data_IF_935542506005
#
_entry.id   IF_935542506005
#
_cell.length_a   1.000
_cell.length_b   1.000
_cell.length_c   1.000
_cell.angle_alpha   90.00
_cell.angle_beta   90.00
_cell.angle_gamma   90.00
#
_symmetry.space_group_name_H-M   'P 1'
#
loop_
_entity.id
_entity.type
_entity.pdbx_description
1 polymer ?
#
# COMPACT_ATOMS: atom_id res chain seq x y z
N UNK A 1 -17.89 -12.58 -14.58
CA UNK A 1 -16.65 -11.96 -15.30
C UNK A 1 -16.54 -11.88 -16.76
N UNK A 2 -17.18 -12.74 -17.85
CA UNK A 2 -17.83 -12.40 -18.83
C UNK A 2 -17.91 -10.95 -19.56
N UNK A 3 -18.57 -10.42 -18.85
CA UNK A 3 -19.26 -9.35 -18.83
C UNK A 3 -18.43 -7.73 -18.12
N UNK A 4 -17.28 -8.13 -17.73
CA UNK A 4 -16.00 -7.49 -17.08
C UNK A 4 -15.42 -6.39 -18.03
N UNK A 5 -14.86 -7.24 -19.47
CA UNK A 5 -14.17 -6.70 -20.30
C UNK A 5 -15.57 -5.63 -21.28
N UNK A 6 -16.70 -5.99 -20.82
CA UNK A 6 -17.89 -5.24 -22.16
C UNK A 6 -18.48 -4.11 -21.20
N UNK A 7 -18.02 -3.66 -19.85
CA UNK A 7 -18.83 -2.83 -19.40
C UNK A 7 -18.59 -1.14 -20.24
N UNK A 8 -19.51 -0.49 -19.66
CA UNK A 8 -19.43 0.84 -20.27
C UNK A 8 -19.18 1.74 -19.19
N UNK A 9 -18.95 1.08 -18.27
CA UNK A 9 -17.59 2.28 -17.13
C UNK A 9 -16.91 1.32 -16.75
N UNK A 10 -15.45 1.66 -16.27
CA UNK A 10 -14.35 0.95 -16.14
C UNK A 10 -14.51 -0.36 -16.63
N UNK A 11 -14.26 -0.60 -18.08
CA UNK A 11 -13.65 -2.02 -18.24
C UNK A 11 -12.50 -2.47 -17.81
N UNK A 12 -12.54 -3.95 -17.54
CA UNK A 12 -11.47 -4.44 -16.77
C UNK A 12 -11.10 -5.81 -17.85
N UNK A 13 -9.72 -5.44 -18.34
CA UNK A 13 -9.47 -6.74 -19.04
C UNK A 13 -8.79 -7.66 -17.71
N UNK A 14 -9.50 -9.03 -17.42
CA UNK A 14 -8.70 -10.29 -17.26
C UNK A 14 -8.29 -11.36 -17.72
N UNK A 15 -7.53 -11.85 -17.76
CA UNK A 15 -7.37 -13.47 -18.37
C UNK A 15 -8.08 -14.85 -17.92
N UNK A 16 -8.27 -15.80 -18.92
CA UNK A 16 -9.17 -16.67 -18.50
C UNK A 16 -8.70 -17.67 -17.22
N UNK A 17 -7.33 -17.86 -17.42
CA UNK A 17 -6.40 -18.72 -16.28
C UNK A 17 -6.77 -18.11 -14.64
N UNK A 18 -6.71 -16.34 -14.60
CA UNK A 18 -7.43 -15.68 -13.38
C UNK A 18 -8.52 -15.42 -13.64
N UNK A 19 -9.15 -15.65 -13.72
CA UNK A 19 -10.86 -16.29 -13.52
C UNK A 19 -11.10 -17.50 -13.46
N UNK A 20 -9.79 -18.17 -13.65
CA UNK A 20 -10.66 -19.99 -13.35
C UNK A 20 -9.73 -19.57 -11.84
N UNK A 21 -8.87 -19.37 -11.61
CA UNK A 21 -7.96 -18.89 -10.18
C UNK A 21 -9.06 -18.28 -9.00
N UNK A 22 -9.33 -17.42 -9.62
CA UNK A 22 -10.53 -16.29 -8.66
C UNK A 22 -11.72 -17.24 -8.02
N UNK A 23 -12.12 -17.78 -8.99
CA UNK A 23 -12.99 -19.11 -9.31
C UNK A 23 -13.15 -20.53 -8.16
N UNK A 24 -11.82 -20.53 -7.98
CA UNK A 24 -11.19 -21.33 -6.92
C UNK A 24 -10.91 -20.55 -5.09
N UNK A 25 -10.50 -19.34 -5.11
CA UNK A 25 -10.48 -18.99 -4.51
C UNK A 25 -12.14 -18.42 -3.63
N UNK A 26 -13.25 -17.82 -4.57
CA UNK A 26 -13.83 -17.35 -3.97
C UNK A 26 -14.74 -18.32 -2.94
N UNK A 27 -14.86 -19.46 -3.06
CA UNK A 27 -15.75 -20.33 -1.89
C UNK A 27 -14.90 -20.50 -0.82
N UNK A 28 -13.83 -20.39 -0.67
CA UNK A 28 -13.07 -19.73 0.70
C UNK A 28 -13.73 -18.81 1.55
N UNK A 29 -14.27 -17.67 0.62
CA UNK A 29 -14.77 -16.33 1.48
C UNK A 29 -16.00 -16.01 1.74
N UNK A 30 -16.73 -17.09 1.23
CA UNK A 30 -18.33 -17.26 1.41
C UNK A 30 -18.70 -17.34 2.98
N UNK A 31 -18.97 -16.66 3.38
CA UNK A 31 -19.23 -16.06 4.65
C UNK A 31 -18.75 -15.43 5.66
N UNK A 32 -16.90 -15.25 5.17
CA UNK A 32 -15.71 -14.98 5.57
C UNK A 32 -15.74 -13.36 5.38
N UNK A 33 -16.08 -12.55 4.18
CA UNK A 33 -15.79 -11.47 4.04
C UNK A 33 -16.47 -10.39 4.73
N UNK A 34 -15.62 -9.31 4.83
CA UNK A 34 -16.41 -8.04 6.02
C UNK A 34 -17.72 -7.82 5.99
N UNK A 35 -17.72 -7.77 5.01
CA UNK A 35 -19.77 -6.85 4.77
C UNK A 35 -20.33 -8.52 4.63
N UNK A 36 -19.71 -9.52 3.58
CA UNK A 36 -21.12 -10.92 4.01
C UNK A 36 -20.98 -11.42 5.62
N UNK A 37 -19.96 -11.32 5.85
CA UNK A 37 -20.03 -12.22 7.16
C UNK A 37 -19.79 -11.49 8.86
N UNK A 38 -19.84 -10.31 8.10
CA UNK A 38 -20.07 -8.98 9.63
C UNK A 38 -20.88 -7.98 9.42
N UNK A 39 -20.47 -7.05 8.54
CA UNK A 39 -21.36 -6.00 8.46
C UNK A 39 -22.65 -6.44 8.08
N UNK A 40 -23.55 -6.81 6.99
CA UNK A 40 -24.70 -7.26 6.78
C UNK A 40 -25.26 -7.62 7.67
N UNK A 41 -24.60 -8.91 8.17
CA UNK A 41 -26.14 -9.66 9.66
C UNK A 41 -26.00 -8.59 10.37
N UNK A 42 -25.43 -7.67 11.14
CA UNK A 42 -25.35 -6.61 11.97
C UNK A 42 -26.00 -5.71 11.80
N UNK A 43 -26.00 -4.80 10.53
CA UNK A 43 -27.11 -4.36 9.99
C UNK A 43 -28.68 -4.56 9.75
N UNK A 44 -28.62 -5.60 9.44
CA UNK A 44 -29.95 -6.45 9.52
C UNK A 44 -30.45 -6.52 10.64
N UNK A 45 -29.99 -7.09 11.76
CA UNK A 45 -30.09 -7.22 13.27
C UNK A 45 -30.45 -5.54 14.07
N UNK A 46 -30.05 -4.76 13.44
CA UNK A 46 -30.30 -3.34 14.08
C UNK A 46 -31.80 -2.98 12.98
N UNK A 47 -31.94 -3.74 12.06
CA UNK A 47 -33.15 -2.96 11.36
C UNK A 47 -32.95 -1.82 10.63
N UNK A 48 -31.13 -1.80 10.05
CA UNK A 48 -30.67 -0.35 9.46
C UNK A 48 -30.76 -0.37 8.03
N UNK A 49 -30.88 -1.68 7.62
CA UNK A 49 -31.31 -2.46 5.95
C UNK A 49 -32.42 -3.21 5.84
N UNK A 50 -32.92 -3.40 4.65
CA UNK A 50 -34.34 -4.35 4.61
C UNK A 50 -33.84 -5.54 4.21
N UNK A 51 -32.67 -5.57 3.55
CA UNK A 51 -32.28 -6.93 3.27
C UNK A 51 -31.14 -6.64 2.23
N UNK A 52 -31.05 -7.65 1.31
CA UNK A 52 -28.84 -7.37 1.61
C UNK A 52 -29.37 -7.41 -0.06
N UNK A 53 -30.06 -7.38 -1.11
CA UNK A 53 -30.15 -7.09 -2.67
C UNK A 53 -29.98 -5.32 -2.57
N UNK A 54 -29.95 -5.17 -3.81
CA UNK A 54 -29.91 -3.52 -4.77
C UNK A 54 -30.59 -2.47 -3.97
N UNK A 55 -31.62 -2.51 -2.94
CA UNK A 55 -31.81 -1.65 -2.79
C UNK A 55 -31.32 -1.30 -1.25
N UNK A 56 -30.28 -1.99 -0.65
CA UNK A 56 -29.54 -1.38 0.33
C UNK A 56 -28.36 -0.81 0.00
N UNK A 57 -27.79 -0.99 -1.49
CA UNK A 57 -27.09 -0.04 -2.01
C UNK A 57 -27.11 1.42 -2.51
N UNK A 58 -28.66 1.27 -2.14
CA UNK A 58 -28.91 3.13 -2.36
C UNK A 58 -28.60 4.32 -1.59
N UNK A 59 -28.10 3.75 0.23
CA UNK A 59 -28.23 4.38 0.96
C UNK A 59 -26.22 4.84 0.33
N UNK A 60 -25.93 5.60 -0.12
CA UNK A 60 -24.40 6.34 -0.09
C UNK A 60 -23.31 6.04 0.90
N UNK A 61 -23.54 6.20 2.30
CA UNK A 61 -22.88 6.12 3.05
C UNK A 61 -22.92 4.46 3.80
N UNK A 62 -23.69 3.76 3.25
CA UNK A 62 -23.94 2.00 3.54
C UNK A 62 -23.24 1.13 1.72
N UNK A 63 -23.43 2.22 0.94
CA UNK A 63 -22.95 1.64 -0.37
C UNK A 63 -21.15 1.66 -0.05
N UNK A 64 -20.33 3.18 0.35
CA UNK A 64 -19.37 2.86 0.33
C UNK A 64 -18.66 1.54 1.63
N UNK A 65 -19.24 1.86 2.12
CA UNK A 65 -18.72 0.45 3.18
C UNK A 65 -18.83 -1.57 2.24
N UNK A 66 -20.02 -1.47 1.53
CA UNK A 66 -20.13 -2.53 1.00
C UNK A 66 -18.84 -2.60 -0.05
N UNK A 67 -18.33 -1.82 -0.71
CA UNK A 67 -17.43 -1.63 -1.64
C UNK A 67 -15.55 -1.24 -1.29
N UNK A 68 -15.69 -0.31 0.07
CA UNK A 68 -14.73 -0.11 -0.14
C UNK A 68 -13.79 -0.73 1.61
N UNK A 69 -13.16 -0.84 1.74
CA UNK A 69 -12.30 -1.13 3.25
C UNK A 69 -11.94 0.61 3.57
N UNK A 70 -12.53 0.92 4.33
CA UNK A 70 -12.69 2.26 4.96
C UNK A 70 -11.07 3.13 4.36
N UNK A 71 -10.98 3.63 3.46
CA UNK A 71 -9.36 4.78 3.87
C UNK A 71 -9.11 5.87 4.25
N UNK A 72 -9.10 7.35 3.82
CA UNK A 72 -8.96 8.83 4.10
C UNK A 72 -8.31 8.80 4.91
N UNK A 73 -6.81 8.50 4.88
CA UNK A 73 -5.95 8.71 5.89
C UNK A 73 -4.34 8.91 5.43
N UNK A 74 -3.66 9.53 5.94
CA UNK A 74 -2.18 10.02 5.26
C UNK A 74 -1.70 8.56 6.72
N UNK A 75 -0.50 7.64 5.44
CA UNK A 75 0.32 6.59 6.29
C UNK A 75 0.86 7.43 7.39
N UNK A 76 1.02 8.31 7.96
CA UNK A 76 2.31 9.22 8.89
C UNK A 76 3.82 9.14 7.89
N UNK A 77 3.83 9.46 6.33
CA UNK A 77 5.29 9.35 6.25
C UNK A 77 6.30 10.02 6.70
N UNK A 78 6.23 11.08 8.03
CA UNK A 78 7.19 11.34 8.46
C UNK A 78 7.80 10.67 9.38
N UNK A 79 6.86 9.94 10.08
CA UNK A 79 7.34 8.87 11.18
C UNK A 79 8.38 7.49 10.37
N UNK A 80 7.58 6.93 9.04
CA UNK A 80 8.36 5.83 8.19
C UNK A 80 9.83 6.67 8.00
N UNK A 81 9.55 7.80 7.16
CA UNK A 81 10.79 8.64 6.42
C UNK A 81 12.21 8.73 7.57
N UNK A 82 11.53 8.91 9.10
CA UNK A 82 12.43 8.71 10.18
C UNK A 82 13.32 7.59 10.76
N UNK A 83 12.42 6.67 10.58
CA UNK A 83 12.66 5.33 11.27
C UNK A 83 13.05 4.44 10.72
N UNK A 84 12.52 4.49 9.19
CA UNK A 84 12.61 3.34 8.27
C UNK A 84 11.94 2.13 8.33
N UNK A 85 11.32 0.52 7.90
CA UNK A 85 10.77 -0.05 8.23
C UNK A 85 11.31 -0.79 9.49
N UNK A 86 12.60 -0.96 9.44
CA UNK A 86 13.35 -1.55 10.73
C UNK A 86 13.22 -0.81 12.30
N UNK A 87 13.42 0.60 12.37
CA UNK A 87 12.91 1.10 13.14
C UNK A 87 11.58 1.12 13.47
N UNK A 88 10.65 0.73 12.74
CA UNK A 88 9.26 0.20 13.38
C UNK A 88 9.17 -0.82 13.76
N UNK A 89 9.87 -2.09 13.50
CA UNK A 89 10.06 -3.43 14.03
C UNK A 89 10.74 -3.27 15.46
N UNK A 90 12.07 -2.60 15.40
CA UNK A 90 12.20 -2.17 17.18
C UNK A 90 11.94 -1.41 17.94
N UNK A 91 10.73 -0.30 17.37
CA UNK A 91 9.86 0.43 18.36
C UNK A 91 8.81 -0.52 18.74
N UNK A 92 8.37 -1.38 17.70
CA UNK A 92 7.13 -2.42 18.01
C UNK A 92 7.90 -3.69 19.53
N UNK A 93 8.74 -3.80 18.79
CA UNK A 93 9.68 -5.46 19.81
C UNK A 93 9.99 -4.24 20.81
N UNK A 94 10.22 -3.21 21.53
CA UNK A 94 10.37 -2.25 22.58
C UNK A 94 9.42 -2.44 23.04
N UNK A 95 8.43 -1.43 22.77
CA UNK A 95 6.79 -1.16 23.07
C UNK A 95 6.58 -2.79 24.12
N UNK A 96 6.27 -3.94 22.82
CA UNK A 96 5.81 -5.19 23.47
C UNK A 96 6.20 -5.39 24.57
N UNK A 97 7.63 -5.55 24.77
CA UNK A 97 8.87 -6.27 26.13
C UNK A 97 8.03 -5.05 27.02
N UNK A 98 7.16 -3.94 27.09
CA UNK A 98 6.98 -2.77 28.30
C UNK A 98 5.47 -2.88 28.45
N UNK A 99 4.82 -4.67 28.06
CA UNK A 99 3.21 -4.78 28.31
C UNK A 99 3.34 -5.04 30.08
N UNK A 100 2.32 -4.92 30.41
CA UNK A 100 1.68 -5.24 31.72
C UNK A 100 1.22 -6.22 31.67
N UNK A 101 1.56 -7.80 32.00
CA UNK A 101 1.11 -9.13 31.79
C UNK A 101 -0.53 -9.22 32.28
N UNK A 102 -0.47 -8.15 33.32
CA UNK A 102 -1.89 -7.72 34.15
C UNK A 102 -2.75 -7.27 33.81
N UNK A 103 -2.64 -6.39 32.69
CA UNK A 103 -3.43 -5.74 32.36
C UNK A 103 -4.38 -6.50 31.40
N UNK A 104 -5.88 -6.25 31.32
CA UNK A 104 -6.76 -6.81 30.52
C UNK A 104 -6.99 -7.06 29.23
N UNK A 105 -6.12 -6.04 28.23
CA UNK A 105 -5.83 -5.85 27.27
C UNK A 105 -4.61 -6.32 26.58
N UNK A 106 -3.76 -6.96 27.96
CA UNK A 106 -2.74 -6.90 27.45
C UNK A 106 -2.75 -8.47 26.00
N UNK A 107 -3.47 -8.98 26.02
CA UNK A 107 -3.48 -10.17 24.74
C UNK A 107 -3.56 -9.52 23.37
N UNK A 108 -4.69 -8.05 23.61
CA UNK A 108 -4.70 -7.57 22.30
C UNK A 108 -3.51 -6.72 21.72
N UNK A 109 -3.21 -5.69 22.96
CA UNK A 109 -1.98 -4.84 23.06
C UNK A 109 -0.72 -5.88 22.16
N UNK A 110 -0.42 -7.20 22.66
CA UNK A 110 0.92 -8.24 22.42
C UNK A 110 0.42 -8.57 20.52
N UNK A 111 -0.67 -8.72 20.37
CA UNK A 111 -1.21 -9.62 19.33
C UNK A 111 -1.14 -8.41 18.22
N UNK A 112 -1.17 -7.14 18.57
CA UNK A 112 -0.91 -5.79 17.59
C UNK A 112 0.64 -5.67 17.33
N UNK A 113 1.28 -5.57 18.37
CA UNK A 113 2.72 -5.41 17.91
C UNK A 113 3.43 -6.72 17.42
N UNK A 114 2.57 -7.95 17.02
CA UNK A 114 2.61 -9.18 16.44
C UNK A 114 2.55 -8.68 15.12
N UNK A 115 1.76 -8.10 14.97
CA UNK A 115 1.05 -8.34 13.34
C UNK A 115 1.76 -7.03 12.81
N UNK A 116 1.96 -5.88 13.66
CA UNK A 116 2.85 -4.69 13.33
C UNK A 116 4.38 -5.18 12.57
N UNK A 117 5.16 -6.29 13.85
CA UNK A 117 6.16 -6.92 13.19
C UNK A 117 6.04 -7.69 11.52
N UNK A 118 5.38 -8.31 11.89
CA UNK A 118 4.98 -9.59 10.76
C UNK A 118 5.04 -8.62 9.27
N UNK A 119 3.83 -7.67 9.43
CA UNK A 119 4.10 -6.48 8.07
C UNK A 119 5.40 -5.92 7.75
N UNK A 120 5.73 -5.40 8.91
CA UNK A 120 7.43 -4.71 8.25
C UNK A 120 7.95 -5.33 8.15
N UNK A 121 8.13 -6.70 8.61
CA UNK A 121 9.30 -7.72 8.18
C UNK A 121 9.04 -8.69 6.77
N UNK A 122 7.67 -8.57 6.63
CA UNK A 122 7.07 -8.53 5.11
C UNK A 122 7.13 -7.68 4.09
N UNK A 123 7.48 -6.25 4.35
CA UNK A 123 7.67 -5.10 3.80
C UNK A 123 9.07 -5.24 3.43
N UNK A 124 10.11 -5.66 4.40
CA UNK A 124 11.49 -5.62 4.15
C UNK A 124 11.95 -6.58 3.01
N UNK A 125 11.27 -8.00 3.56
CA UNK A 125 11.29 -9.23 2.54
C UNK A 125 10.83 -8.53 1.17
N UNK A 126 10.01 -7.78 0.82
CA UNK A 126 9.36 -7.52 -0.72
C UNK A 126 10.43 -6.22 -1.02
N UNK A 127 11.11 -5.40 -0.18
CA UNK A 127 12.18 -4.83 -0.50
C UNK A 127 13.31 -5.10 -1.04
N UNK A 128 13.90 -6.50 -0.52
CA UNK A 128 15.06 -7.38 -1.01
C UNK A 128 14.35 -7.95 -2.12
N UNK A 129 13.61 -8.35 -2.62
CA UNK A 129 12.75 -9.23 -3.80
C UNK A 129 13.33 -8.12 -4.78
N UNK A 130 12.99 -6.67 -4.42
CA UNK A 130 12.68 -5.48 -5.88
C UNK A 130 14.56 -5.77 -5.92
N UNK A 131 15.18 -5.31 -4.69
CA UNK A 131 16.74 -5.47 -5.05
C UNK A 131 17.58 -6.72 -5.80
N UNK A 132 16.90 -7.12 -5.52
CA UNK A 132 17.33 -8.75 -6.46
C UNK A 132 16.98 -8.25 -8.06
N UNK A 133 16.17 -8.12 -8.28
CA UNK A 133 15.42 -8.31 -9.50
C UNK A 133 16.19 -7.17 -10.53
N UNK A 134 16.33 -5.66 -9.46
CA UNK A 134 16.99 -4.87 -10.04
C UNK A 134 18.67 -5.00 -10.41
N UNK A 135 19.12 -6.10 -9.64
CA UNK A 135 20.47 -6.27 -9.71
C UNK A 135 20.69 -7.30 -10.74
N UNK A 136 19.85 -8.08 -11.21
CA UNK A 136 19.99 -8.87 -11.88
C UNK A 136 19.77 -8.67 -13.47
N UNK A 137 18.48 -7.58 -13.41
CA UNK A 137 18.01 -6.74 -14.47
C UNK A 137 19.70 -5.99 -14.78
N UNK A 138 20.48 -5.38 -14.09
CA UNK A 138 21.88 -4.64 -14.31
C UNK A 138 22.49 -5.76 -14.83
N UNK A 139 22.85 -6.98 -14.87
CA UNK A 139 23.51 -7.45 -15.29
C UNK A 139 23.64 -7.78 -17.37
N UNK A 140 22.39 -8.16 -17.82
CA UNK A 140 22.42 -7.65 -18.73
C UNK A 140 21.90 -7.13 -19.73
N UNK A 141 21.88 -5.65 -19.01
CA UNK A 141 21.84 -3.96 -19.26
C UNK A 141 22.58 -3.94 -20.38
N UNK A 142 22.21 -3.43 -21.20
CA UNK A 142 23.23 -3.16 -22.44
C UNK A 142 24.05 -1.30 -22.53
N UNK A 143 22.70 -0.45 -22.71
CA UNK A 143 22.48 0.58 -21.93
C UNK A 143 23.26 1.19 -20.68
N UNK A 144 24.33 1.79 -20.61
CA UNK A 144 25.42 1.70 -19.45
C UNK A 144 24.57 2.71 -18.35
N UNK A 145 23.95 3.90 -19.33
CA UNK A 145 22.86 4.71 -18.24
C UNK A 145 21.34 3.95 -16.98
N UNK A 146 21.30 3.59 -18.06
CA UNK A 146 20.11 2.22 -17.43
C UNK A 146 20.71 0.84 -16.61
N UNK A 147 21.99 0.63 -16.45
CA UNK A 147 22.47 -0.18 -16.09
C UNK A 147 22.94 0.54 -14.12
N UNK A 148 23.51 1.91 -14.88
CA UNK A 148 23.36 2.28 -13.41
C UNK A 148 22.55 2.84 -12.43
N UNK A 149 20.99 3.04 -13.04
CA UNK A 149 20.18 3.60 -12.62
C UNK A 149 19.15 2.06 -11.86
N UNK A 150 19.77 0.12 -12.44
CA UNK A 150 19.31 0.07 -11.96
C UNK A 150 19.86 -1.08 -10.70
N UNK A 151 21.81 -0.31 -10.79
CA UNK A 151 22.47 -0.88 -9.62
C UNK A 151 21.80 0.23 -8.16
N UNK A 152 21.65 1.12 -8.67
CA UNK A 152 21.18 2.68 -7.74
C UNK A 152 20.07 2.00 -7.17
N UNK A 153 18.80 1.54 -8.03
CA UNK A 153 17.78 1.02 -7.27
C UNK A 153 17.50 -0.17 -6.08
N UNK A 154 18.99 -1.00 -6.97
CA UNK A 154 19.05 -2.47 -5.95
C UNK A 154 19.56 -1.98 -5.30
N UNK A 155 20.55 -0.86 -4.74
CA UNK A 155 21.28 -0.95 -3.58
C UNK A 155 20.41 0.13 -2.84
N UNK A 156 19.21 0.99 -3.33
CA UNK A 156 18.38 1.43 -2.58
C UNK A 156 17.35 0.71 -1.90
N UNK A 157 16.89 -0.37 -2.82
CA UNK A 157 15.80 -1.34 -2.16
C UNK A 157 16.53 -1.74 -1.10
N UNK A 158 18.01 -2.46 -1.66
CA UNK A 158 18.50 -3.47 -0.05
C UNK A 158 18.97 -2.27 0.93
N UNK A 159 19.03 -1.03 0.87
CA UNK A 159 19.18 -0.76 2.39
C UNK A 159 17.96 -0.11 3.14
N UNK A 160 16.59 0.00 2.30
CA UNK A 160 15.46 -0.25 2.82
C UNK A 160 15.10 -1.97 3.59
N UNK A 161 15.91 -2.37 3.86
CA UNK A 161 15.85 -3.81 5.04
C UNK A 161 16.55 -3.42 5.66
N UNK A 162 17.47 -1.85 6.42
CA UNK A 162 17.92 -1.77 7.75
C UNK A 162 18.15 -0.51 7.91
N UNK A 163 17.83 0.32 7.12
CA UNK A 163 18.09 1.52 7.36
C UNK A 163 16.87 2.34 6.53
N UNK A 164 16.72 3.69 7.24
CA UNK A 164 15.74 5.11 6.87
C UNK A 164 16.44 5.08 5.46
N UNK A 165 15.75 5.94 4.48
CA UNK A 165 15.94 6.81 3.58
C UNK A 165 17.07 8.00 3.81
N UNK A 166 17.69 8.36 3.51
CA UNK A 166 19.01 9.39 3.50
C UNK A 166 19.05 10.25 2.78
N UNK A 167 18.78 10.30 1.12
CA UNK A 167 18.74 10.90 0.09
C UNK A 167 17.44 11.36 -0.27
N UNK A 168 17.28 12.64 -1.20
CA UNK A 168 15.94 12.73 -1.31
C UNK A 168 15.30 11.75 -2.28
N UNK A 169 16.08 10.95 -3.10
CA UNK A 169 15.94 9.50 -4.25
C UNK A 169 15.38 8.53 -3.26
N UNK A 170 15.92 8.07 -2.29
CA UNK A 170 15.89 7.40 -1.39
C UNK A 170 14.31 7.82 -0.66
N UNK A 171 14.12 8.78 -0.42
CA UNK A 171 12.81 9.39 0.33
C UNK A 171 11.46 8.79 -0.64
N UNK A 172 12.13 9.69 -2.25
CA UNK A 172 10.77 9.69 -3.05
C UNK A 172 10.52 8.02 -3.21
N UNK A 173 11.64 7.27 -3.32
CA UNK A 173 11.17 5.64 -3.52
C UNK A 173 10.74 4.89 -2.40
N UNK A 174 11.26 5.75 -1.39
CA UNK A 174 10.58 4.59 0.15
C UNK A 174 9.18 5.41 0.23
N UNK A 175 8.68 6.93 -0.17
CA UNK A 175 7.28 7.10 -0.15
C UNK A 175 5.81 6.24 -1.08
N UNK A 176 7.12 6.30 -2.37
CA UNK A 176 6.47 5.22 -3.73
C UNK A 176 6.30 4.10 -2.97
N UNK A 177 7.33 3.20 -2.48
CA UNK A 177 7.16 1.86 -2.38
C UNK A 177 6.08 1.34 -1.29
N UNK A 178 6.72 2.10 -0.13
CA UNK A 178 5.11 2.49 1.25
C UNK A 178 3.83 2.89 0.59
N UNK A 179 3.63 3.42 -0.61
CA UNK A 179 2.21 3.37 -1.03
C UNK A 179 1.89 2.20 -1.74
N UNK A 180 2.68 1.38 -2.66
CA UNK A 180 2.38 0.56 -3.31
C UNK A 180 2.34 -0.79 -1.95
N UNK A 181 2.78 -0.62 -1.03
CA UNK A 181 2.58 -1.61 -0.31
C UNK A 181 1.14 -1.63 0.29
N UNK A 182 0.99 -0.16 0.46
CA UNK A 182 -0.39 -0.20 1.03
C UNK A 182 -1.68 -0.31 0.24
N UNK A 183 -1.54 -0.09 -1.28
CA UNK A 183 -2.45 -0.33 -1.90
C UNK A 183 -2.94 -1.75 -2.56
N UNK A 184 -1.62 -2.34 -1.70
CA UNK A 184 -1.56 -4.69 -2.47
C UNK A 184 -2.52 -4.49 -0.70
N UNK A 185 -2.06 -4.15 0.40
CA UNK A 185 -2.30 -4.88 1.47
C UNK A 185 -4.20 -4.01 1.60
N UNK A 186 -4.55 -2.80 1.45
CA UNK A 186 -5.56 -2.15 1.13
C UNK A 186 -6.15 -1.52 0.05
N UNK A 187 -7.15 -2.55 -0.22
CA UNK A 187 -7.85 -2.82 -1.45
C UNK A 187 -8.63 -1.62 -1.31
N UNK A 188 -8.86 -0.47 -2.32
CA UNK A 188 -9.79 0.48 -2.45
C UNK A 188 -9.61 1.68 -1.21
N UNK A 189 -8.82 2.04 -0.85
CA UNK A 189 -8.34 3.02 -0.22
C UNK A 189 -7.95 4.28 -0.85
N UNK A 190 -8.64 5.31 0.01
CA UNK A 190 -7.96 6.81 -0.40
C UNK A 190 -6.71 7.13 0.69
N UNK A 191 -5.65 6.40 0.52
CA UNK A 191 -4.34 6.92 1.05
C UNK A 191 -3.72 8.47 0.43
N UNK A 192 -3.91 9.50 0.71
CA UNK A 192 -2.75 10.48 0.75
C UNK A 192 -1.48 10.63 1.01
N UNK A 193 -0.55 11.25 0.40
CA UNK A 193 0.93 11.69 0.47
C UNK A 193 1.20 12.74 1.68
N UNK A 194 0.02 13.48 1.89
CA UNK A 194 -0.12 14.50 2.45
C UNK A 194 0.57 15.72 2.38
N UNK A 195 1.62 16.86 3.04
CA UNK A 195 2.10 17.80 3.24
C UNK A 195 4.14 17.41 2.20
N UNK A 196 3.50 16.35 1.00
CA UNK A 196 4.90 16.32 0.22
C UNK A 196 5.90 17.19 -0.01
N UNK A 197 5.34 18.66 -0.27
CA UNK A 197 6.20 19.42 -0.20
C UNK A 197 6.93 19.58 1.19
N UNK A 198 6.70 19.61 2.60
CA UNK A 198 6.76 19.43 4.05
C UNK A 198 7.74 18.35 4.45
N UNK A 199 7.29 17.64 3.64
CA UNK A 199 7.98 15.72 4.40
C UNK A 199 9.49 15.62 3.52
N UNK A 200 9.08 16.22 1.86
CA UNK A 200 10.59 16.49 1.21
C UNK A 200 11.47 17.09 1.42
N UNK A 201 11.11 18.11 1.82
CA UNK A 201 11.61 19.30 1.99
C UNK A 201 13.06 19.03 1.89
N UNK A 202 13.55 19.12 3.60
CA UNK A 202 14.80 18.15 4.15
C UNK A 202 15.98 17.29 3.46
N UNK A 203 14.88 16.62 2.94
CA UNK A 203 15.79 15.90 1.90
C UNK A 203 16.13 16.09 0.65
N UNK A 204 15.74 17.18 -0.17
CA UNK A 204 15.53 18.38 -1.10
C UNK A 204 16.86 19.08 -0.66
N UNK A 205 16.57 19.71 0.11
CA UNK A 205 17.67 21.19 0.34
C UNK A 205 19.25 20.78 1.00
N UNK A 206 19.34 19.91 2.15
CA UNK A 206 20.42 18.71 2.03
C UNK A 206 20.98 18.31 0.48
N UNK A 207 20.00 17.84 -0.56
CA UNK A 207 21.28 17.17 -1.53
C UNK A 207 21.39 18.15 -2.08
N UNK A 208 20.60 18.87 -2.90
CA UNK A 208 21.01 20.42 -3.15
C UNK A 208 21.89 21.01 -2.50
N UNK A 209 22.36 21.18 -1.66
CA UNK A 209 23.53 21.59 -0.83
C UNK A 209 24.76 20.53 -0.89
N UNK A 210 24.61 19.46 -0.52
CA UNK A 210 25.42 18.56 -0.72
C UNK A 210 26.07 18.73 -2.33
N UNK A 211 25.38 18.99 -3.72
CA UNK A 211 25.65 19.02 -4.88
C UNK A 211 25.34 17.19 -5.43
N UNK A 212 24.34 16.70 -4.14
CA UNK A 212 24.49 14.95 -4.54
C UNK A 212 23.24 15.01 -6.08
N UNK A 213 22.41 15.84 -5.87
CA UNK A 213 21.66 15.87 -6.64
C UNK A 213 21.75 17.68 -7.61
N UNK A 214 20.95 17.56 -8.99
CA UNK A 214 20.71 18.88 -8.97
C UNK A 214 18.92 19.00 -9.52
N UNK A 215 18.54 20.14 -9.62
CA UNK A 215 17.12 21.09 -9.54
C UNK A 215 16.36 19.78 -10.72
N UNK A 216 17.06 19.65 -11.83
CA UNK A 216 16.06 18.96 -13.02
C UNK A 216 16.09 17.37 -12.76
N UNK A 217 17.27 16.83 -12.33
CA UNK A 217 16.86 15.56 -11.64
C UNK A 217 16.10 15.31 -10.05
N UNK A 218 16.02 16.47 -9.38
CA UNK A 218 15.23 16.52 -8.30
C UNK A 218 14.02 16.42 -8.93
N UNK A 219 13.46 17.36 -10.07
CA UNK A 219 12.36 17.44 -11.53
C UNK A 219 11.69 16.11 -11.68
N UNK A 220 12.63 15.67 -12.17
CA UNK A 220 12.61 14.43 -12.92
C UNK A 220 12.41 12.85 -11.93
N UNK A 221 12.45 12.95 -10.94
CA UNK A 221 12.00 11.98 -9.74
C UNK A 221 10.53 12.31 -9.32
N UNK A 222 10.71 13.58 -8.85
CA UNK A 222 8.88 14.03 -8.52
C UNK A 222 8.26 13.71 -9.83
N UNK A 223 8.25 14.01 -10.89
CA UNK A 223 7.65 13.29 -12.33
C UNK A 223 7.68 12.01 -12.46
N UNK A 224 8.62 11.06 -11.77
CA UNK A 224 8.63 9.40 -12.30
C UNK A 224 7.33 9.69 -10.94
N UNK A 225 7.20 10.04 -9.88
CA UNK A 225 6.44 9.58 -8.52
C UNK A 225 5.11 10.10 -8.93
N UNK A 226 4.59 10.79 -9.81
CA UNK A 226 3.27 11.26 -9.91
C UNK A 226 3.51 9.76 -11.25
N UNK A 227 3.33 9.92 -12.10
CA UNK A 227 3.18 8.82 -13.08
C UNK A 227 3.03 7.63 -12.16
N UNK A 228 3.85 7.40 -11.31
CA UNK A 228 3.62 5.89 -10.55
C UNK A 228 2.38 5.76 -9.41
N UNK A 229 2.16 6.85 -9.15
CA UNK A 229 1.04 7.19 -8.25
C UNK A 229 -0.53 7.58 -9.02
N UNK A 230 0.14 7.65 -10.47
CA UNK A 230 -1.54 7.53 -11.56
C UNK A 230 -1.92 5.71 -11.95
N UNK A 231 -0.94 4.71 -11.53
CA UNK A 231 -0.89 3.41 -11.74
C UNK A 231 -2.26 2.37 -11.17
N UNK A 232 -2.72 3.00 -9.84
CA UNK A 232 -3.26 2.13 -9.27
C UNK A 232 -4.94 2.68 -9.67
N UNK A 233 -4.92 1.34 -10.26
CA UNK A 233 -6.38 1.03 -10.68
C UNK A 233 -7.51 0.03 -9.83
N UNK A 234 -7.90 0.78 -9.35
CA UNK A 234 -9.32 0.54 -8.15
C UNK A 234 -10.15 -0.33 -9.27
N UNK A 235 -11.04 -1.73 -8.87
CA UNK A 235 -11.60 -1.78 -9.80
C UNK A 235 -13.00 -1.89 -8.68
N UNK A 236 -14.09 -1.07 -9.70
CA UNK A 236 -15.45 -1.20 -8.53
C UNK A 236 -16.88 -1.99 -9.12
N UNK A 237 -17.62 -2.36 -8.45
CA UNK A 237 -18.57 -2.84 -8.86
C UNK A 237 -19.54 -2.19 -9.70
N UNK A 238 -20.00 -2.47 -10.50
CA UNK A 238 -20.94 -1.62 -11.37
C UNK A 238 -21.74 -0.90 -10.81
N UNK A 239 -22.93 -1.02 -9.92
CA UNK A 239 -23.59 -0.53 -8.81
C UNK A 239 -23.28 0.75 -8.70
N UNK A 240 -22.24 0.87 -8.33
CA UNK A 240 -21.00 2.29 -7.72
C UNK A 240 -20.80 3.12 -8.61
N UNK A 241 -20.98 2.43 -9.96
CA UNK A 241 -20.42 3.41 -11.54
C UNK A 241 -21.64 3.81 -12.24
N UNK A 242 -23.03 3.63 -11.43
CA UNK A 242 -23.81 4.31 -12.41
C UNK A 242 -24.67 5.20 -11.55
N UNK A 243 -24.57 5.75 -10.50
CA UNK A 243 -24.89 6.81 -10.19
C UNK A 243 -24.32 8.10 -10.27
#
# INVERSE_FOLDING_TARGET
>A
YKKLRRRKVQPFAIEEPDIDELLNIIPFWKDKSLIDGRTNPKLLKENLITGISQIASLAPNVSIQVGTTEGHLCAGYVKLLKLGYTGIVEKAELFQSQLDTNENEFQDKNNFYEAVKIYYKAAIAFSIRFSALSLEMAKTQINSKRKKELITIGNMMSKFAKNAPETFYEAIQFIWFTQNIINIVYQRSVVALGRLDQILLPYYMRDIENGTIDREKALELIEELNLKLTWNVTLLPNEFTLV
#
